data_IF_698224884060
#
_entry.id   IF_698224884060
#
_cell.length_a   1.000
_cell.length_b   1.000
_cell.length_c   1.000
_cell.angle_alpha   90.00
_cell.angle_beta   90.00
_cell.angle_gamma   90.00
#
_symmetry.space_group_name_H-M   'P 1'
#
loop_
_entity.id
_entity.type
_entity.pdbx_description
1 polymer ?
#
# COMPACT_ATOMS: atom_id res chain seq x y z
N UNK A 1 -10.52 -16.14 8.57
CA UNK A 1 -11.39 -16.17 8.27
C UNK A 1 -11.13 -14.94 7.28
N UNK A 2 -12.45 -16.15 6.17
CA UNK A 2 -12.26 -15.19 4.98
C UNK A 2 -13.47 -14.06 5.36
N UNK A 3 -13.26 -12.91 4.71
CA UNK A 3 -14.26 -11.94 5.29
C UNK A 3 -14.81 -11.46 3.88
N UNK A 4 -16.16 -11.12 3.38
CA UNK A 4 -16.25 -10.53 2.37
C UNK A 4 -17.53 -9.82 2.33
N UNK A 5 -18.49 -9.45 1.36
CA UNK A 5 -19.37 -9.13 1.21
C UNK A 5 -20.37 -9.32 0.54
N UNK A 6 -21.74 -9.43 0.68
CA UNK A 6 -22.79 -10.26 -0.04
C UNK A 6 -22.94 -9.25 -1.18
N UNK A 7 -23.34 -10.06 -2.23
CA UNK A 7 -23.54 -9.23 -4.04
C UNK A 7 -24.29 -10.55 -4.08
N UNK A 8 -25.37 -9.54 -5.50
CA UNK A 8 -26.16 -10.34 -6.20
C UNK A 8 -25.21 -10.56 -7.48
N UNK A 9 -25.37 -12.11 -7.76
CA UNK A 9 -24.51 -12.45 -9.18
C UNK A 9 -25.49 -13.31 -9.96
N UNK A 10 -26.24 -13.04 -11.02
CA UNK A 10 -26.96 -13.91 -12.24
C UNK A 10 -28.31 -14.54 -10.85
N UNK A 11 -28.71 -13.68 -10.22
CA UNK A 11 -29.84 -13.74 -9.47
C UNK A 11 -30.00 -14.22 -8.46
N UNK A 12 -28.80 -14.59 -8.28
CA UNK A 12 -28.24 -15.36 -6.67
C UNK A 12 -27.20 -14.79 -5.86
N UNK A 13 -27.64 -15.39 -4.43
CA UNK A 13 -26.57 -14.16 -3.82
C UNK A 13 -25.17 -15.15 -3.33
N UNK A 14 -24.01 -14.09 -3.62
CA UNK A 14 -23.21 -14.62 -3.58
C UNK A 14 -22.40 -13.69 -2.37
N UNK A 15 -21.17 -14.60 -2.02
CA UNK A 15 -19.81 -13.62 -1.12
C UNK A 15 -18.41 -13.54 -1.87
N UNK A 16 -18.79 -12.24 -2.38
CA UNK A 16 -17.40 -11.65 -2.78
C UNK A 16 -16.33 -11.12 -1.82
N UNK A 17 -15.11 -11.77 -1.87
CA UNK A 17 -14.41 -12.11 -1.10
C UNK A 17 -13.09 -10.57 -1.11
N UNK A 18 -12.93 -9.93 0.29
CA UNK A 18 -12.61 -8.93 0.60
C UNK A 18 -10.71 -8.57 0.80
N UNK A 19 -10.11 -9.52 0.21
CA UNK A 19 -8.42 -9.49 0.29
C UNK A 19 -7.61 -8.38 1.17
N UNK A 20 -8.65 -7.67 0.40
CA UNK A 20 -7.70 -5.93 0.01
C UNK A 20 -8.16 -5.49 1.58
N UNK A 21 -8.44 -5.90 2.26
CA UNK A 21 -9.04 -5.62 3.74
C UNK A 21 -8.29 -6.47 4.77
N UNK A 22 -7.04 -7.74 4.53
CA UNK A 22 -6.58 -8.24 5.11
C UNK A 22 -5.26 -7.52 4.57
N UNK A 23 -4.55 -7.59 3.21
CA UNK A 23 -3.75 -6.66 2.88
C UNK A 23 -3.31 -5.61 3.98
N UNK A 24 -4.34 -5.05 3.74
CA UNK A 24 -4.70 -3.46 4.51
C UNK A 24 -4.01 -3.30 6.28
N UNK A 25 -4.64 -4.81 6.42
CA UNK A 25 -3.81 -5.15 7.92
C UNK A 25 -2.81 -5.30 7.88
N UNK A 26 -2.27 -6.21 7.14
CA UNK A 26 -0.84 -6.50 7.39
C UNK A 26 0.36 -5.01 6.98
N UNK A 27 0.00 -4.82 6.36
CA UNK A 27 0.58 -3.53 6.35
C UNK A 27 0.44 -2.50 7.51
N UNK A 28 -0.55 -1.68 7.93
CA UNK A 28 -0.87 -1.62 9.09
C UNK A 28 -0.17 -2.15 10.74
N UNK A 29 -0.17 -3.52 10.54
CA UNK A 29 0.47 -4.42 11.47
C UNK A 29 2.67 -4.08 11.02
N UNK A 30 2.78 -4.36 10.02
CA UNK A 30 3.81 -3.97 9.84
C UNK A 30 4.30 -2.44 10.12
N UNK A 31 3.58 -1.56 10.03
CA UNK A 31 4.01 -0.17 10.54
C UNK A 31 3.59 0.17 12.03
N UNK A 32 2.96 -0.41 12.65
CA UNK A 32 3.40 -0.49 14.31
C UNK A 32 3.78 -1.55 14.68
N UNK A 33 4.66 -2.41 14.38
CA UNK A 33 6.35 -2.77 14.85
C UNK A 33 7.03 -1.98 13.86
N UNK A 34 7.39 -1.31 13.03
CA UNK A 34 8.07 -0.01 12.89
C UNK A 34 8.24 1.01 13.84
N UNK A 35 7.28 1.90 14.00
CA UNK A 35 7.00 2.47 15.46
C UNK A 35 7.94 1.95 16.54
N UNK A 36 7.39 0.75 17.27
CA UNK A 36 7.76 -0.02 18.21
C UNK A 36 9.15 0.17 18.47
N UNK A 37 9.82 -0.61 17.32
CA UNK A 37 11.42 -0.64 16.75
C UNK A 37 12.17 0.30 17.00
N UNK A 38 11.33 1.48 16.19
CA UNK A 38 11.71 2.70 15.75
C UNK A 38 13.03 3.53 16.87
N UNK A 39 12.89 3.75 18.24
CA UNK A 39 13.80 4.01 19.35
C UNK A 39 14.97 3.00 19.32
N UNK A 40 14.65 1.45 19.18
CA UNK A 40 16.03 0.66 18.97
C UNK A 40 16.90 1.10 17.97
N UNK A 41 16.00 0.94 16.90
CA UNK A 41 16.75 1.05 15.22
C UNK A 41 17.79 2.54 15.65
N UNK A 42 17.45 3.40 15.87
CA UNK A 42 17.71 4.83 15.74
C UNK A 42 19.25 4.10 17.24
N UNK A 43 19.22 3.51 18.28
CA UNK A 43 20.51 3.48 18.87
C UNK A 43 21.59 2.45 18.08
N UNK A 44 20.87 1.64 17.69
CA UNK A 44 21.59 0.40 16.40
C UNK A 44 22.57 1.26 15.83
N UNK A 45 21.79 2.07 14.84
CA UNK A 45 22.54 3.03 13.74
C UNK A 45 23.64 3.49 14.21
N UNK A 46 23.21 4.08 15.49
CA UNK A 46 24.49 4.77 15.84
C UNK A 46 25.67 4.02 16.43
N UNK A 47 25.52 2.54 16.51
CA UNK A 47 26.64 2.10 17.10
C UNK A 47 27.69 1.73 16.29
N UNK A 48 27.56 1.81 15.21
CA UNK A 48 28.37 1.58 14.01
C UNK A 48 28.93 -0.07 13.78
N UNK A 49 29.90 -0.57 13.27
CA UNK A 49 30.25 -1.65 13.14
C UNK A 49 30.18 -3.23 14.18
N UNK A 50 29.80 -2.79 15.43
CA UNK A 50 29.91 -4.02 16.53
C UNK A 50 28.58 -3.96 16.89
N UNK A 51 28.54 -4.47 15.65
CA UNK A 51 26.84 -4.84 16.22
C UNK A 51 26.57 -6.81 16.66
N UNK A 52 25.94 -7.06 17.78
CA UNK A 52 26.05 -8.70 18.30
C UNK A 52 24.87 -9.37 16.91
N UNK A 53 25.21 -10.42 17.02
CA UNK A 53 24.54 -10.93 16.34
C UNK A 53 22.51 -10.33 16.73
N UNK A 54 22.40 -10.36 17.64
CA UNK A 54 20.88 -9.92 17.95
C UNK A 54 20.50 -8.81 17.70
N UNK A 55 21.33 -8.29 17.56
CA UNK A 55 21.04 -6.64 16.99
C UNK A 55 20.71 -6.34 15.24
N UNK A 56 21.79 -7.51 14.89
CA UNK A 56 21.23 -7.93 13.96
C UNK A 56 20.28 -8.15 13.34
N UNK A 57 19.74 -9.30 14.10
CA UNK A 57 18.73 -9.86 13.52
C UNK A 57 17.34 -8.88 13.89
N UNK A 58 17.58 -7.50 14.72
CA UNK A 58 16.51 -6.33 15.46
C UNK A 58 16.56 -5.69 13.74
N UNK A 59 17.48 -5.39 13.25
CA UNK A 59 17.86 -4.87 11.48
C UNK A 59 17.00 -5.28 10.71
N UNK A 60 17.01 -6.80 10.72
CA UNK A 60 16.39 -7.65 9.51
C UNK A 60 14.99 -7.76 9.95
N UNK A 61 14.59 -7.52 10.97
CA UNK A 61 13.35 -7.67 11.57
C UNK A 61 12.45 -6.44 11.18
N UNK A 62 13.48 -5.62 11.38
CA UNK A 62 12.91 -4.03 10.99
C UNK A 62 12.68 -3.49 9.68
N UNK A 63 13.56 -4.32 8.91
CA UNK A 63 14.05 -4.22 7.44
C UNK A 63 12.35 -5.26 6.53
N UNK A 64 12.10 -6.44 7.31
CA UNK A 64 11.10 -7.02 6.66
C UNK A 64 10.32 -6.53 7.18
N UNK A 65 9.98 -5.72 8.07
CA UNK A 65 8.27 -4.90 8.70
C UNK A 65 8.65 -3.74 7.31
N UNK A 66 9.38 -2.91 7.23
CA UNK A 66 9.25 -2.06 5.63
C UNK A 66 8.78 -2.82 4.64
N UNK A 67 9.41 -3.72 4.26
CA UNK A 67 9.25 -4.50 3.28
C UNK A 67 7.69 -4.73 3.32
N UNK A 68 7.22 -5.66 3.99
CA UNK A 68 5.63 -5.47 4.67
C UNK A 68 4.85 -4.61 4.51
N UNK A 69 5.36 -3.40 5.04
CA UNK A 69 4.32 -2.21 4.84
C UNK A 69 3.94 -1.54 3.57
N UNK A 70 4.84 -1.56 2.68
CA UNK A 70 4.94 -1.02 1.26
C UNK A 70 4.66 -2.33 0.32
N UNK A 71 4.55 -3.59 0.40
CA UNK A 71 4.11 -4.92 -0.39
C UNK A 71 2.68 -4.47 -0.10
N UNK A 72 2.93 -4.68 1.18
CA UNK A 72 1.16 -4.94 1.48
C UNK A 72 0.44 -4.04 1.30
N UNK A 73 0.50 -2.76 1.53
CA UNK A 73 0.03 -1.28 1.08
C UNK A 73 -0.31 -1.29 -0.55
N UNK A 74 0.46 -1.35 -1.62
CA UNK A 74 0.02 -1.89 -2.65
C UNK A 74 -0.66 -2.81 -2.91
N UNK A 75 -0.56 -4.21 -2.69
CA UNK A 75 -1.18 -5.15 -2.71
C UNK A 75 -2.87 -4.86 -2.34
N UNK A 76 -2.65 -4.42 -1.37
CA UNK A 76 -4.09 -3.80 -0.74
C UNK A 76 -5.32 -2.83 -2.40
N UNK A 77 -3.99 -1.57 -2.32
CA UNK A 77 -4.52 -1.48 -3.49
C UNK A 77 -5.12 -1.94 -4.90
N UNK A 78 -4.35 -2.80 -5.19
CA UNK A 78 -4.63 -3.62 -6.41
C UNK A 78 -5.80 -4.36 -6.37
N UNK A 79 -5.66 -5.28 -5.10
CA UNK A 79 -6.76 -6.09 -4.75
C UNK A 79 -8.05 -5.02 -4.61
N UNK A 80 -8.23 -4.38 -4.03
CA UNK A 80 -9.58 -3.20 -4.08
C UNK A 80 -9.91 -3.33 -4.97
N UNK A 81 -9.14 -2.62 -6.17
CA UNK A 81 -9.81 -2.13 -7.43
C UNK A 81 -10.07 -3.18 -8.44
N UNK A 82 -9.34 -4.21 -7.84
CA UNK A 82 -10.20 -5.53 -8.91
C UNK A 82 -11.53 -5.86 -8.15
N UNK A 83 -11.38 -5.86 -6.87
CA UNK A 83 -12.82 -6.37 -6.11
C UNK A 83 -13.87 -5.50 -6.45
N UNK A 84 -13.36 -3.71 -6.79
CA UNK A 84 -14.53 -2.82 -7.56
C UNK A 84 -15.35 -3.16 -8.42
N UNK A 85 -13.97 -3.72 -9.48
CA UNK A 85 -14.11 -4.06 -10.61
C UNK A 85 -15.57 -5.05 -10.44
N UNK A 86 -15.62 -6.29 -10.01
CA UNK A 86 -16.24 -7.33 -9.59
C UNK A 86 -17.90 -7.05 -8.82
N UNK A 87 -17.77 -6.40 -7.83
CA UNK A 87 -18.50 -5.72 -7.43
C UNK A 87 -19.66 -4.72 -8.25
N UNK A 88 -19.08 -4.11 -8.90
CA UNK A 88 -20.08 -3.51 -10.16
C UNK A 88 -19.99 -3.41 -11.47
N UNK A 89 -19.98 -5.07 -11.60
CA UNK A 89 -19.93 -5.89 -13.18
C UNK A 89 -19.50 -5.01 -13.89
N UNK A 90 -18.12 -4.16 -13.70
CA UNK A 90 -17.66 -3.53 -14.87
C UNK A 90 -17.16 -4.11 -16.00
N UNK A 91 -17.49 -3.75 -17.28
CA UNK A 91 -17.18 -5.21 -18.48
C UNK A 91 -15.89 -4.79 -18.79
N UNK A 92 -15.63 -6.46 -18.81
CA UNK A 92 -14.06 -6.48 -19.50
C UNK A 92 -14.68 -6.70 -21.16
N UNK A 93 -13.56 -6.26 -21.83
CA UNK A 93 -13.08 -6.68 -23.00
C UNK A 93 -11.79 -7.26 -23.15
N UNK A 94 -11.86 -8.87 -22.61
CA UNK A 94 -11.01 -10.33 -22.29
C UNK A 94 -9.48 -9.66 -22.78
N UNK A 95 -8.97 -9.10 -23.58
CA UNK A 95 -7.87 -8.42 -23.63
C UNK A 95 -7.37 -7.75 -23.78
N UNK A 96 -8.39 -6.18 -23.21
CA UNK A 96 -7.67 -5.31 -22.63
C UNK A 96 -7.28 -5.21 -21.43
N UNK A 97 -7.99 -5.70 -20.68
CA UNK A 97 -7.82 -6.02 -18.80
C UNK A 97 -6.92 -6.79 -18.43
N UNK A 98 -6.30 -7.44 -19.01
CA UNK A 98 -5.05 -8.22 -19.16
C UNK A 98 -4.00 -7.52 -18.79
N UNK A 99 -3.68 -6.73 -19.64
CA UNK A 99 -2.89 -5.77 -20.03
C UNK A 99 -2.98 -4.45 -19.35
N UNK A 100 -3.71 -4.16 -18.42
CA UNK A 100 -4.42 -3.17 -17.97
C UNK A 100 -3.95 -3.21 -16.50
N UNK A 101 -2.12 -2.33 -16.24
CA UNK A 101 -1.46 -2.15 -15.18
C UNK A 101 -2.85 -1.54 -14.09
N UNK A 102 -2.50 -1.63 -12.65
CA UNK A 102 -3.38 -1.43 -11.61
C UNK A 102 -3.33 -0.13 -11.33
N UNK A 103 -2.23 1.19 -11.91
CA UNK A 103 -2.93 2.35 -12.31
C UNK A 103 -3.85 2.80 -13.12
N UNK A 104 -3.78 1.97 -13.89
CA UNK A 104 -5.01 2.53 -15.33
C UNK A 104 -6.67 1.60 -14.84
N UNK A 105 -6.07 0.68 -13.99
CA UNK A 105 -7.66 0.51 -13.89
C UNK A 105 -8.15 1.26 -12.80
N UNK A 106 -7.06 2.19 -11.83
CA UNK A 106 -7.77 3.21 -10.72
C UNK A 106 -8.59 4.39 -11.25
N UNK A 107 -8.00 4.59 -12.74
CA UNK A 107 -7.99 5.83 -13.35
C UNK A 107 -9.16 5.24 -14.49
N UNK A 108 -9.73 4.14 -14.86
CA UNK A 108 -10.93 4.00 -15.36
C UNK A 108 -12.02 3.31 -14.87
N UNK A 109 -11.95 2.42 -13.72
CA UNK A 109 -13.19 1.68 -13.10
C UNK A 109 -13.90 2.85 -12.59
N UNK A 110 -13.47 3.72 -11.96
CA UNK A 110 -14.69 4.74 -11.12
C UNK A 110 -14.83 5.72 -12.50
N UNK A 111 -14.54 5.96 -13.43
CA UNK A 111 -15.15 6.35 -14.18
C UNK A 111 -16.53 5.84 -14.56
N UNK A 112 -16.59 4.44 -15.04
CA UNK A 112 -17.06 3.54 -15.65
C UNK A 112 -18.10 3.75 -14.81
N UNK A 113 -18.09 3.44 -13.43
CA UNK A 113 -19.21 3.08 -12.56
C UNK A 113 -19.97 4.48 -12.25
N UNK A 114 -19.40 5.76 -12.10
CA UNK A 114 -19.78 6.92 -11.56
C UNK A 114 -20.04 8.19 -12.66
N UNK A 115 -19.15 8.01 -13.59
CA UNK A 115 -18.70 9.31 -14.45
C UNK A 115 -17.80 10.25 -13.92
N UNK A 116 -17.37 9.98 -12.93
CA UNK A 116 -16.09 10.70 -12.43
C UNK A 116 -14.89 9.91 -12.21
N UNK A 117 -13.83 10.84 -12.29
CA UNK A 117 -12.40 10.49 -11.95
C UNK A 117 -11.65 10.70 -10.66
N UNK A 118 -11.16 9.96 -10.28
CA UNK A 118 -9.86 10.15 -9.58
C UNK A 118 -9.30 11.65 -9.54
N UNK A 119 -9.29 12.60 -8.89
CA UNK A 119 -8.10 13.79 -9.02
C UNK A 119 -6.71 13.18 -9.43
N UNK A 120 -5.73 14.21 -9.72
CA UNK A 120 -4.49 14.31 -10.05
C UNK A 120 -3.54 13.64 -8.80
N UNK A 121 -3.70 14.05 -7.54
CA UNK A 121 -3.41 14.08 -6.35
C UNK A 121 -3.15 12.70 -6.27
N UNK A 122 -4.74 11.80 -5.94
CA UNK A 122 -4.86 10.98 -5.42
C UNK A 122 -3.98 9.62 -6.83
N UNK A 123 -4.34 9.97 -7.89
CA UNK A 123 -3.37 9.18 -9.02
C UNK A 123 -1.75 9.27 -8.63
N UNK A 124 -1.29 10.60 -8.37
CA UNK A 124 0.02 10.59 -8.15
C UNK A 124 0.37 9.75 -6.77
N UNK A 125 -0.63 9.67 -5.96
CA UNK A 125 -0.17 8.55 -4.82
C UNK A 125 0.09 7.15 -5.04
N UNK A 126 -0.75 6.88 -5.88
CA UNK A 126 -0.99 5.64 -6.25
C UNK A 126 0.11 5.39 -7.16
N UNK A 127 0.25 5.92 -7.78
CA UNK A 127 1.86 5.47 -8.70
C UNK A 127 3.39 5.67 -7.80
N UNK A 128 3.21 6.84 -6.78
CA UNK A 128 4.32 6.30 -5.87
C UNK A 128 4.35 5.47 -4.98
N UNK A 129 3.51 4.78 -4.55
CA UNK A 129 2.53 3.62 -3.85
C UNK A 129 3.19 2.33 -4.49
N UNK A 130 3.17 2.07 -5.40
CA UNK A 130 3.42 1.12 -6.57
C UNK A 130 4.88 0.94 -7.19
N UNK A 131 5.42 2.75 -7.13
CA UNK A 131 6.86 2.75 -7.77
C UNK A 131 7.50 2.27 -6.76
N UNK A 132 7.38 2.56 -5.01
CA UNK A 132 7.83 1.88 -4.16
C UNK A 132 7.87 0.38 -3.79
N UNK A 133 6.85 -0.18 -4.30
CA UNK A 133 6.66 -2.10 -4.24
C UNK A 133 7.77 -2.27 -5.38
N UNK A 134 7.78 -1.78 -6.16
CA UNK A 134 8.70 -2.33 -7.55
C UNK A 134 9.73 -2.27 -7.27
N UNK A 135 10.28 -1.03 -6.53
CA UNK A 135 11.94 -1.18 -6.57
C UNK A 135 12.19 -1.91 -5.41
N UNK A 136 11.18 -2.29 -4.31
CA UNK A 136 11.54 -3.40 -3.77
C UNK A 136 11.06 -4.58 -4.26
N UNK A 137 10.21 -5.18 -4.56
CA UNK A 137 10.13 -6.73 -5.17
C UNK A 137 10.97 -6.79 -6.31
N UNK A 138 11.12 -5.82 -7.27
CA UNK A 138 12.04 -5.90 -8.79
C UNK A 138 13.20 -5.34 -8.51
N UNK A 139 14.28 -5.49 -7.41
CA UNK A 139 15.60 -4.98 -7.11
C UNK A 139 16.11 -4.67 -8.37
N UNK A 140 16.88 -3.76 -8.62
CA UNK A 140 17.73 -3.14 -10.04
C UNK A 140 19.15 -2.79 -9.10
N UNK A 141 20.27 -3.81 -8.96
CA UNK A 141 20.95 -3.73 -8.28
C UNK A 141 22.33 -2.16 -9.10
N UNK A 142 22.42 -1.74 -8.09
CA UNK A 142 22.77 -0.36 -8.62
C UNK A 142 24.95 -0.50 -8.09
N UNK A 143 25.37 -0.26 -9.24
CA UNK A 143 26.84 -0.31 -8.85
C UNK A 143 27.49 0.76 -8.28
N UNK A 144 27.81 0.69 -7.02
CA UNK A 144 28.38 1.44 -5.88
C UNK A 144 29.82 1.98 -6.76
N UNK A 145 30.57 2.93 -7.05
CA UNK A 145 31.75 2.95 -6.98
C UNK A 145 32.32 3.54 -6.21
N UNK A 146 33.15 3.05 -6.13
CA UNK A 146 34.02 2.77 -4.01
C UNK A 146 35.38 3.73 -4.58
N UNK A 147 35.55 4.88 -4.68
CA UNK A 147 36.44 6.06 -4.86
C UNK A 147 36.66 7.00 -4.58
N UNK A 148 35.79 7.65 -4.92
CA UNK A 148 34.85 9.10 -4.21
C UNK A 148 34.82 9.61 -3.40
N UNK A 149 34.99 10.30 -2.45
CA UNK A 149 34.48 10.81 -1.52
C UNK A 149 32.76 11.54 -1.57
N UNK A 150 32.18 11.00 -2.39
CA UNK A 150 30.35 11.44 -2.43
C UNK A 150 29.97 10.58 -1.71
N UNK A 151 29.37 11.31 -0.63
CA UNK A 151 28.35 10.38 0.15
C UNK A 151 27.46 9.39 -0.06
N UNK A 152 27.53 8.59 0.35
CA UNK A 152 26.80 7.66 0.09
C UNK A 152 25.03 8.26 0.04
N UNK A 153 24.85 8.31 -1.96
CA UNK A 153 23.38 8.92 -1.99
C UNK A 153 22.46 8.22 -1.63
N UNK A 154 21.67 9.15 -0.88
CA UNK A 154 20.58 8.59 -0.17
C UNK A 154 18.80 8.70 -0.97
N UNK A 155 19.56 7.89 -2.09
CA UNK A 155 18.18 7.48 -3.48
C UNK A 155 17.89 5.98 -3.17
N UNK A 156 18.81 5.62 -1.76
CA UNK A 156 18.12 4.28 -1.54
C UNK A 156 16.71 4.21 -1.38
N UNK A 157 16.14 2.92 -1.70
CA UNK A 157 14.41 2.72 -1.11
C UNK A 157 14.13 2.97 -0.20
N UNK A 158 15.69 2.47 0.89
CA UNK A 158 15.39 2.73 2.49
C UNK A 158 15.54 3.74 2.51
N UNK A 159 16.27 4.84 2.43
CA UNK A 159 16.08 6.03 2.62
C UNK A 159 14.82 7.30 2.16
N UNK A 160 14.31 6.87 1.27
CA UNK A 160 12.83 7.03 1.12
C UNK A 160 11.70 6.40 2.10
N UNK A 161 11.97 5.44 2.27
CA UNK A 161 10.94 4.69 3.10
C UNK A 161 11.18 5.64 5.03
N UNK A 162 12.32 5.72 4.95
CA UNK A 162 12.77 6.53 6.22
C UNK A 162 12.01 7.93 6.31
N UNK A 163 12.27 8.51 5.10
CA UNK A 163 11.60 9.58 4.64
C UNK A 163 9.71 9.42 5.41
N UNK A 164 9.24 8.57 4.69
CA UNK A 164 7.71 8.71 4.98
C UNK A 164 7.50 7.58 6.26
N UNK A 165 8.02 7.62 6.99
CA UNK A 165 8.19 6.86 8.21
C UNK A 165 7.82 6.91 9.43
N UNK A 166 6.82 8.76 9.76
CA UNK A 166 5.83 9.04 10.42
C UNK A 166 4.46 8.40 10.18
N UNK A 167 4.15 7.45 9.63
CA UNK A 167 2.46 6.76 8.82
C UNK A 167 2.31 7.68 7.91
N UNK A 168 3.19 8.43 7.18
CA UNK A 168 2.69 9.11 6.15
C UNK A 168 2.31 8.28 4.85
N UNK A 169 2.98 6.82 4.59
CA UNK A 169 2.87 5.65 4.06
C UNK A 169 1.48 5.62 3.95
N UNK A 170 0.93 5.27 5.49
CA UNK A 170 -0.63 4.75 5.90
C UNK A 170 -1.07 6.05 5.71
N UNK A 171 -1.12 7.18 5.77
CA UNK A 171 -1.99 8.37 5.41
C UNK A 171 -2.19 8.65 4.01
N UNK A 172 -1.13 8.28 3.33
CA UNK A 172 -1.12 8.13 2.13
C UNK A 172 -2.28 6.96 1.11
N UNK A 173 -1.80 5.84 1.49
CA UNK A 173 -2.91 4.73 1.32
C UNK A 173 -3.80 4.77 2.12
N UNK A 174 -4.39 5.55 3.23
CA UNK A 174 -5.98 6.12 3.40
C UNK A 174 -6.74 6.70 2.44
N UNK A 175 -5.63 7.79 2.29
CA UNK A 175 -6.06 9.62 1.33
C UNK A 175 -6.38 8.63 -0.19
N UNK A 176 -5.78 7.81 -0.51
CA UNK A 176 -6.28 7.19 -1.94
C UNK A 176 -7.88 6.23 -2.16
N UNK A 177 -7.89 6.02 -0.70
CA UNK A 177 -9.54 4.95 -0.38
C UNK A 177 -10.27 6.08 -0.17
N UNK A 178 -10.20 7.06 0.58
CA UNK A 178 -11.19 8.25 0.89
C UNK A 178 -11.48 8.87 -0.32
N UNK A 179 -10.24 8.85 -1.42
CA UNK A 179 -10.75 9.70 -3.00
C UNK A 179 -11.94 8.63 -3.52
N UNK A 180 -11.68 7.10 -3.43
CA UNK A 180 -13.08 6.78 -3.95
C UNK A 180 -14.45 7.17 -3.24
N UNK A 181 -14.13 7.22 -1.72
CA UNK A 181 -15.55 7.16 -1.30
C UNK A 181 -15.93 8.82 -1.54
N UNK A 182 -14.92 9.25 -1.39
CA UNK A 182 -15.34 10.58 -1.59
C UNK A 182 -16.42 11.26 -3.26
N UNK A 183 -16.31 10.11 -4.71
CA UNK A 183 -16.55 10.27 -5.68
C UNK A 183 -18.11 8.73 -5.63
N UNK A 184 -17.69 8.12 -5.03
CA UNK A 184 -18.65 6.91 -5.00
C UNK A 184 -19.32 6.33 -3.56
N UNK A 185 -20.61 7.31 -3.66
CA UNK A 185 -21.15 6.99 -2.25
C UNK A 185 -21.70 5.59 -1.98
N UNK A 186 -21.85 4.41 -2.48
CA UNK A 186 -22.17 3.38 -2.26
C UNK A 186 -20.73 2.84 -1.92
N UNK A 187 -19.72 3.23 -1.93
CA UNK A 187 -18.26 2.71 -1.30
C UNK A 187 -18.19 3.09 0.17
N UNK A 188 -18.70 4.48 0.22
CA UNK A 188 -18.13 5.32 1.15
C UNK A 188 -19.65 4.59 2.14
N UNK A 189 -21.00 4.20 1.98
CA UNK A 189 -21.79 3.29 2.64
C UNK A 189 -21.19 2.56 3.43
N UNK A 190 -20.74 1.60 2.13
CA UNK A 190 -19.80 0.47 2.53
C UNK A 190 -19.12 0.65 3.71
N UNK A 191 -18.19 0.97 3.48
CA UNK A 191 -17.19 1.55 4.29
C UNK A 191 -17.44 2.37 5.94
N UNK A 192 -18.79 2.94 5.72
CA UNK A 192 -19.19 3.59 7.57
C UNK A 192 -19.81 1.98 7.75
N UNK A 193 -20.44 1.23 7.36
CA UNK A 193 -21.06 0.03 7.86
C UNK A 193 -19.63 -0.80 8.62
N UNK A 194 -19.05 -0.85 7.52
CA UNK A 194 -18.33 -1.72 8.38
C UNK A 194 -16.34 -1.66 7.62
N UNK A 195 -16.06 -0.45 8.83
CA UNK A 195 -14.93 0.15 9.04
C UNK A 195 -13.79 -0.60 9.01
N UNK A 196 -12.67 -0.83 7.88
CA UNK A 196 -11.27 -1.70 7.81
C UNK A 196 -10.36 -1.06 7.95
N UNK A 197 -10.15 0.15 7.69
CA UNK A 197 -9.06 1.20 7.75
C UNK A 197 -8.51 1.77 8.70
N UNK A 198 -7.68 2.03 9.26
CA UNK A 198 -6.62 2.52 10.10
C UNK A 198 -7.16 3.95 9.98
N UNK A 199 -7.27 4.91 11.17
CA UNK A 199 -7.39 6.71 10.95
C UNK A 199 -6.28 6.70 11.84
N UNK A 200 -5.03 7.17 11.14
CA UNK A 200 -3.97 8.18 12.20
C UNK A 200 -4.44 9.02 12.53
N UNK A 201 -5.34 10.29 12.28
CA UNK A 201 -5.79 10.99 12.20
C UNK A 201 -6.51 11.28 13.67
N UNK A 202 -6.41 9.96 15.03
CA UNK A 202 -6.38 10.15 16.14
C UNK A 202 -5.28 10.41 16.89
N UNK A 203 -4.04 10.87 16.29
CA UNK A 203 -3.17 10.61 17.40
C UNK A 203 -2.47 12.28 16.65
N UNK A 204 -3.17 13.43 17.14
CA UNK A 204 -2.36 14.70 17.68
C UNK A 204 -2.51 14.60 19.50
#
# INVERSE_FOLDING_TARGET
>A
MLTGVIVEHAGEKAVLETPHELYYRFSAMAFERLQVNEPKIKSLLNKGKELTVHEVNILYENRLSMNNLVVYGALSLEAYINFYAIRYDIPFHNDFEKNLSTLNKWKIYPHLKTNKSLDGSAIKLIKEIFRLRDEIVHPKPNRIIIGDNKPYNGKSIQSKIELLDKGQYIVDLNSVYKAIFKIDLDEKKSYENAPWMLELQRIN
#
